data_IF_078123307193
#
_entry.id   IF_078123307193
#
_cell.length_a   1.000
_cell.length_b   1.000
_cell.length_c   1.000
_cell.angle_alpha   90.00
_cell.angle_beta   90.00
_cell.angle_gamma   90.00
#
_symmetry.space_group_name_H-M   'P 1'
#
loop_
_entity.id
_entity.type
_entity.pdbx_description
1 polymer ?
#
# COMPACT_ATOMS: atom_id res chain seq x y z
N UNK A 1 30.85 48.86 -54.04
CA UNK A 1 30.85 49.46 -52.33
C UNK A 1 29.93 49.99 -52.19
N UNK A 2 29.11 49.33 -51.00
CA UNK A 2 28.60 49.96 -50.36
C UNK A 2 28.06 49.11 -49.21
N UNK A 3 28.61 49.24 -47.86
CA UNK A 3 28.20 47.67 -46.79
C UNK A 3 27.48 48.37 -45.85
N UNK A 4 26.49 47.38 -45.22
CA UNK A 4 25.41 48.11 -45.07
C UNK A 4 25.99 47.13 -43.56
N UNK A 5 25.92 48.28 -42.27
CA UNK A 5 26.11 48.11 -41.25
C UNK A 5 25.60 47.23 -40.02
N UNK A 6 25.66 46.37 -39.34
CA UNK A 6 24.95 45.77 -38.23
C UNK A 6 24.07 46.68 -37.10
N UNK A 7 23.55 46.09 -37.02
CA UNK A 7 22.84 47.01 -35.27
C UNK A 7 21.82 46.22 -34.84
N UNK A 8 22.00 44.70 -34.58
CA UNK A 8 21.25 43.39 -33.80
C UNK A 8 21.49 43.67 -32.50
N UNK A 9 20.90 44.46 -31.83
CA UNK A 9 20.67 44.66 -30.01
C UNK A 9 19.90 43.27 -29.57
N UNK A 10 21.41 42.38 -28.97
CA UNK A 10 21.10 40.99 -28.65
C UNK A 10 20.39 41.84 -26.79
N UNK A 11 19.30 41.44 -26.42
CA UNK A 11 18.86 41.60 -25.25
C UNK A 11 18.78 40.37 -24.50
N UNK A 12 20.41 40.28 -23.69
CA UNK A 12 19.87 38.78 -22.80
C UNK A 12 19.25 38.82 -21.89
N UNK A 13 18.18 38.48 -21.77
CA UNK A 13 17.76 37.91 -20.63
C UNK A 13 17.93 36.98 -19.71
N UNK A 14 18.61 37.74 -18.53
CA UNK A 14 19.09 36.31 -17.41
C UNK A 14 18.19 36.32 -15.99
N UNK A 15 17.29 34.72 -17.06
CA UNK A 15 16.93 34.15 -16.51
C UNK A 15 17.12 33.40 -15.22
N UNK A 16 17.01 34.40 -13.67
CA UNK A 16 18.16 33.90 -12.88
C UNK A 16 16.74 32.65 -12.56
N UNK A 17 17.36 31.00 -11.70
CA UNK A 17 16.34 30.37 -11.42
C UNK A 17 16.32 31.47 -9.93
N UNK A 18 14.99 31.51 -9.85
CA UNK A 18 14.18 31.71 -8.45
C UNK A 18 14.09 30.35 -7.50
N UNK A 19 15.31 30.53 -6.87
CA UNK A 19 15.80 29.86 -6.10
C UNK A 19 14.68 29.17 -4.75
N UNK A 20 13.71 28.66 -4.74
CA UNK A 20 12.74 28.23 -3.82
C UNK A 20 13.41 27.61 -2.60
N UNK A 21 12.95 28.48 -1.67
CA UNK A 21 13.81 28.10 -0.31
C UNK A 21 12.49 27.05 0.36
N UNK A 22 13.03 25.87 -0.01
CA UNK A 22 12.04 24.48 0.26
C UNK A 22 12.26 24.12 1.94
N UNK A 23 10.93 24.66 2.69
CA UNK A 23 10.54 24.71 3.71
C UNK A 23 11.06 23.10 4.05
N UNK A 24 11.49 22.28 5.30
CA UNK A 24 11.43 20.82 5.41
C UNK A 24 9.99 20.20 5.43
N UNK A 25 9.15 20.77 5.94
CA UNK A 25 7.87 20.75 6.07
C UNK A 25 7.08 20.32 4.80
N UNK A 26 7.27 21.23 3.86
CA UNK A 26 6.79 21.30 2.46
C UNK A 26 7.78 20.02 1.73
N UNK A 27 9.28 19.53 2.18
CA UNK A 27 9.72 18.55 1.67
C UNK A 27 9.27 16.83 1.87
N UNK A 28 8.70 17.04 3.28
CA UNK A 28 8.52 15.84 3.60
C UNK A 28 6.89 15.76 2.87
N UNK A 29 5.95 16.74 3.22
CA UNK A 29 4.87 16.56 2.38
C UNK A 29 5.31 15.94 1.45
N UNK A 30 6.04 16.68 0.07
CA UNK A 30 6.15 15.88 -1.56
C UNK A 30 6.59 14.20 -1.19
N UNK A 31 7.58 14.23 -0.38
CA UNK A 31 8.16 12.60 -0.10
C UNK A 31 6.80 11.87 0.61
N UNK A 32 5.89 12.20 1.14
CA UNK A 32 4.87 11.53 1.71
C UNK A 32 3.53 11.49 0.79
N UNK A 33 3.50 12.62 -0.32
CA UNK A 33 2.61 12.46 -1.04
C UNK A 33 2.81 11.53 -2.23
N UNK A 34 4.10 11.55 -3.11
CA UNK A 34 4.84 10.67 -3.75
C UNK A 34 4.52 8.97 -3.45
N UNK A 35 4.76 8.62 -2.07
CA UNK A 35 4.87 7.41 -1.63
C UNK A 35 3.32 7.23 -1.41
N UNK A 36 2.23 7.69 -0.74
CA UNK A 36 1.17 7.40 -1.04
C UNK A 36 0.52 7.92 -2.30
N UNK A 37 0.89 7.93 -3.25
CA UNK A 37 0.40 8.30 -4.44
C UNK A 37 -0.63 7.16 -4.67
N UNK A 38 -1.69 6.45 -5.03
CA UNK A 38 -3.07 6.05 -5.82
C UNK A 38 -3.64 5.28 -4.25
N UNK A 39 -3.34 5.80 -3.20
CA UNK A 39 -3.58 5.31 -1.44
C UNK A 39 -4.08 6.56 -1.15
N UNK A 40 -3.68 7.82 -0.95
CA UNK A 40 -4.20 9.02 -0.63
C UNK A 40 -4.40 10.08 -1.52
N UNK A 41 -5.59 11.16 -1.52
CA UNK A 41 -5.23 12.18 -2.00
C UNK A 41 -4.77 13.36 -1.70
N UNK A 42 -4.75 13.61 -0.21
CA UNK A 42 -4.97 14.87 0.59
C UNK A 42 -3.76 14.23 1.73
N UNK A 43 -2.69 14.38 2.16
CA UNK A 43 -1.89 14.33 2.99
C UNK A 43 -1.13 15.69 3.50
N UNK A 44 -1.31 15.26 4.79
CA UNK A 44 -1.11 16.38 5.60
C UNK A 44 -0.06 15.83 6.64
N UNK A 45 1.59 16.81 6.37
CA UNK A 45 2.49 16.29 7.32
C UNK A 45 2.83 17.41 8.71
N UNK A 46 2.81 16.97 9.80
CA UNK A 46 3.20 17.78 10.75
C UNK A 46 4.64 17.38 11.54
N UNK A 47 5.14 17.81 11.79
CA UNK A 47 6.77 17.33 12.86
C UNK A 47 6.51 17.66 14.09
N UNK A 48 6.45 16.54 14.52
CA UNK A 48 6.99 16.54 16.37
C UNK A 48 7.81 16.32 17.07
N UNK A 49 9.21 15.86 16.28
CA UNK A 49 10.81 16.44 16.56
C UNK A 49 10.64 17.76 17.10
N UNK A 50 11.25 17.63 18.46
CA UNK A 50 11.50 19.14 18.81
C UNK A 50 12.69 19.87 17.74
N UNK A 51 12.84 21.40 17.42
CA UNK A 51 12.97 22.15 16.61
C UNK A 51 14.58 21.58 16.51
N UNK A 52 15.08 22.07 17.86
CA UNK A 52 17.02 21.25 18.09
C UNK A 52 17.29 20.23 17.38
N UNK A 53 16.68 19.05 17.41
CA UNK A 53 16.82 17.87 16.74
C UNK A 53 16.74 17.81 15.14
N UNK A 54 16.09 18.98 14.11
CA UNK A 54 15.93 19.43 12.76
C UNK A 54 17.54 18.97 12.29
N UNK A 55 17.23 18.56 10.88
CA UNK A 55 18.71 18.50 10.33
C UNK A 55 18.92 19.78 10.44
N UNK A 56 20.59 19.75 10.39
CA UNK A 56 21.34 21.71 9.85
C UNK A 56 20.68 21.87 8.87
N UNK A 57 20.63 20.79 7.43
CA UNK A 57 20.95 21.17 5.82
C UNK A 57 19.35 21.64 5.78
N UNK A 58 19.72 22.46 4.81
CA UNK A 58 18.67 22.84 3.74
C UNK A 58 17.55 21.91 2.66
N UNK A 59 18.10 20.92 2.23
CA UNK A 59 18.04 19.37 1.31
C UNK A 59 18.54 18.51 2.07
N UNK A 60 17.69 17.77 3.17
CA UNK A 60 17.65 16.71 3.58
C UNK A 60 17.30 15.54 2.74
N UNK A 61 18.42 14.01 2.73
CA UNK A 61 17.70 12.41 1.97
C UNK A 61 16.67 12.30 2.75
N UNK A 62 15.85 12.46 2.54
CA UNK A 62 14.73 11.74 2.91
C UNK A 62 14.84 10.27 3.18
N UNK A 63 14.27 9.26 4.04
CA UNK A 63 14.22 7.72 3.74
C UNK A 63 13.56 7.63 4.92
N UNK A 64 12.52 6.26 4.88
CA UNK A 64 11.93 5.40 5.71
C UNK A 64 12.32 4.35 6.23
N UNK A 65 12.11 4.08 7.50
CA UNK A 65 12.75 2.69 8.30
C UNK A 65 11.59 1.71 7.28
N UNK A 66 11.98 0.53 7.16
CA UNK A 66 10.82 -0.52 6.53
C UNK A 66 9.88 -0.68 7.45
N UNK A 67 8.66 0.28 7.63
CA UNK A 67 7.82 0.06 8.34
C UNK A 67 6.64 0.01 7.51
N UNK A 68 5.97 -0.96 7.71
CA UNK A 68 4.52 -1.14 6.74
C UNK A 68 3.45 -0.12 6.66
N UNK A 69 3.49 1.05 8.03
CA UNK A 69 2.55 2.00 8.08
C UNK A 69 3.17 3.45 7.81
N UNK A 70 2.77 3.63 6.93
CA UNK A 70 3.10 4.76 5.69
C UNK A 70 1.86 6.31 6.44
N UNK A 71 1.54 6.25 7.30
CA UNK A 71 0.43 6.98 8.10
C UNK A 71 0.56 6.95 9.55
N UNK A 72 0.10 8.16 10.55
CA UNK A 72 0.50 8.05 11.78
C UNK A 72 1.73 8.52 12.17
N UNK A 73 2.06 8.10 13.18
CA UNK A 73 3.26 8.88 13.85
C UNK A 73 4.52 7.72 13.10
N UNK A 74 5.32 8.23 12.76
CA UNK A 74 6.15 7.99 11.54
C UNK A 74 7.33 8.04 12.05
N UNK A 75 8.38 7.38 11.60
CA UNK A 75 9.82 8.27 11.70
C UNK A 75 11.02 7.86 10.68
N UNK A 76 11.15 9.36 10.13
CA UNK A 76 11.58 9.74 8.91
C UNK A 76 13.32 9.40 9.50
N UNK A 77 13.90 8.97 8.40
CA UNK A 77 15.75 9.12 8.86
C UNK A 77 15.86 10.63 7.51
N UNK A 78 16.35 11.52 8.17
CA UNK A 78 16.85 12.74 7.35
C UNK A 78 18.19 12.53 7.33
N UNK A 79 18.88 12.69 6.13
CA UNK A 79 20.77 12.29 6.02
C UNK A 79 21.10 13.86 5.93
N UNK A 80 21.99 13.93 6.07
CA UNK A 80 22.61 15.54 6.30
C UNK A 80 24.09 15.23 5.48
N UNK A 81 24.53 14.73 4.48
CA UNK A 81 26.35 14.56 4.50
C UNK A 81 26.31 13.05 5.07
N UNK A 82 27.19 13.66 6.21
CA UNK A 82 27.62 12.42 7.27
C UNK A 82 27.05 12.33 8.33
N UNK A 83 25.80 13.48 8.97
CA UNK A 83 24.60 13.55 9.68
C UNK A 83 23.77 12.54 9.42
N UNK A 84 23.08 12.07 10.53
CA UNK A 84 21.97 11.07 10.43
C UNK A 84 21.10 11.41 11.35
N UNK A 85 19.61 11.96 10.86
CA UNK A 85 18.73 12.62 12.27
C UNK A 85 17.59 11.85 11.71
N UNK A 86 16.59 11.24 13.12
CA UNK A 86 15.69 10.41 13.53
C UNK A 86 14.58 11.35 13.26
N UNK A 87 13.39 12.12 12.40
CA UNK A 87 12.13 13.09 12.74
C UNK A 87 11.16 12.05 12.56
N UNK A 88 10.37 12.45 14.01
CA UNK A 88 9.02 12.12 14.19
C UNK A 88 7.93 13.02 13.85
N UNK A 89 7.37 12.34 12.95
CA UNK A 89 6.24 12.49 12.20
C UNK A 89 4.86 12.49 12.59
N UNK A 90 3.61 12.99 12.12
CA UNK A 90 2.23 12.81 12.14
C UNK A 90 2.04 12.62 10.29
N UNK A 91 1.87 11.75 9.91
CA UNK A 91 1.36 12.10 8.53
C UNK A 91 0.02 11.43 8.60
N UNK A 92 -0.74 12.23 8.14
CA UNK A 92 -2.57 12.51 8.12
C UNK A 92 -2.79 12.22 6.58
N UNK A 93 -3.27 10.94 6.88
CA UNK A 93 -3.35 10.69 4.86
C UNK A 93 -5.10 10.47 4.95
N UNK A 94 -5.74 10.74 4.26
CA UNK A 94 -7.11 10.72 3.63
C UNK A 94 -7.49 10.66 2.72
N UNK A 95 -8.34 9.32 2.37
CA UNK A 95 -8.33 8.17 1.14
C UNK A 95 -9.77 7.46 1.38
N UNK A 96 -9.77 6.77 0.71
CA UNK A 96 -10.91 5.92 0.21
C UNK A 96 -10.40 4.91 1.03
N UNK A 97 -11.46 4.15 1.62
CA UNK A 97 -11.69 2.87 2.70
C UNK A 97 -12.59 1.88 2.34
N UNK A 98 -12.62 0.82 2.64
CA UNK A 98 -13.76 0.08 2.27
C UNK A 98 -14.66 -0.51 3.56
N UNK A 99 -16.36 -0.25 3.54
CA UNK A 99 -16.64 -0.27 4.46
C UNK A 99 -17.96 -1.47 4.34
N UNK A 100 -18.64 -2.17 5.13
CA UNK A 100 -19.65 -2.81 4.69
C UNK A 100 -21.36 -1.68 4.45
N UNK A 101 -21.72 -2.15 3.57
CA UNK A 101 -22.85 -1.66 2.37
C UNK A 101 -23.81 -2.12 3.72
N UNK A 102 -24.12 -3.24 3.99
CA UNK A 102 -25.12 -3.93 4.19
C UNK A 102 -24.74 -5.17 5.64
N UNK A 103 -25.41 -5.20 6.22
CA UNK A 103 -25.06 -6.24 7.90
C UNK A 103 -24.59 -7.64 6.90
N UNK A 104 -23.29 -7.86 6.91
CA UNK A 104 -23.03 -8.96 6.61
C UNK A 104 -22.64 -10.12 7.76
N UNK A 105 -22.99 -11.87 7.53
CA UNK A 105 -22.98 -12.25 8.66
C UNK A 105 -22.10 -13.40 8.70
N UNK A 106 -21.61 -13.92 9.48
CA UNK A 106 -20.63 -14.63 9.56
C UNK A 106 -20.70 -16.33 9.06
N UNK A 107 -19.73 -15.92 7.86
CA UNK A 107 -19.40 -17.33 6.59
C UNK A 107 -20.12 -16.57 5.42
N UNK A 108 -20.75 -15.64 5.39
CA UNK A 108 -21.29 -14.67 4.47
C UNK A 108 -19.63 -14.53 3.57
N UNK A 109 -20.49 -15.02 2.33
CA UNK A 109 -19.42 -14.53 0.85
C UNK A 109 -19.08 -12.96 0.72
N UNK A 110 -18.19 -12.28 0.67
CA UNK A 110 -17.81 -10.72 0.51
C UNK A 110 -18.49 -11.33 -1.12
N UNK A 111 -19.24 -10.24 -1.96
CA UNK A 111 -19.58 -9.97 -2.80
C UNK A 111 -19.55 -8.07 -2.91
N UNK A 112 -19.34 -7.80 -4.22
CA UNK A 112 -18.96 -6.49 -4.98
C UNK A 112 -19.99 -5.36 -4.32
N UNK A 113 -21.82 -6.27 -3.96
CA UNK A 113 -22.59 -5.28 -3.45
C UNK A 113 -22.50 -5.29 -1.90
N UNK A 114 -21.74 -6.05 -1.41
CA UNK A 114 -21.60 -5.88 0.28
C UNK A 114 -21.05 -4.83 0.81
N UNK A 115 -20.17 -4.48 0.25
CA UNK A 115 -19.14 -3.54 0.52
C UNK A 115 -19.42 -1.92 -0.50
N UNK A 116 -18.77 -1.00 0.08
CA UNK A 116 -18.48 0.49 -0.49
C UNK A 116 -17.31 0.96 0.11
N UNK A 117 -16.94 2.05 -1.06
CA UNK A 117 -15.60 2.69 -0.30
C UNK A 117 -16.47 3.95 0.11
N UNK A 118 -15.56 4.51 1.14
CA UNK A 118 -16.07 5.61 2.05
C UNK A 118 -14.88 6.28 2.02
N UNK A 119 -15.15 7.46 1.92
CA UNK A 119 -13.62 8.99 2.03
C UNK A 119 -13.48 9.18 3.76
N UNK A 120 -12.45 9.21 4.06
CA UNK A 120 -11.95 9.68 5.39
C UNK A 120 -10.86 9.38 5.64
N UNK A 121 -10.10 9.84 7.00
CA UNK A 121 -9.28 9.78 7.60
C UNK A 121 -8.15 8.37 7.61
N UNK A 122 -7.56 7.91 7.18
CA UNK A 122 -6.91 6.62 7.36
C UNK A 122 -6.08 6.56 8.94
N UNK A 123 -5.38 7.76 8.70
CA UNK A 123 -4.74 7.11 10.54
C UNK A 123 -5.82 7.37 11.66
N UNK A 124 -6.74 7.20 11.85
CA UNK A 124 -7.78 6.74 12.37
C UNK A 124 -8.02 5.63 12.20
N UNK A 125 -8.41 5.09 11.17
CA UNK A 125 -8.84 3.69 10.95
C UNK A 125 -8.13 2.49 11.36
N UNK A 126 -8.71 1.38 12.17
CA UNK A 126 -8.39 0.22 13.14
C UNK A 126 -7.26 -0.13 12.03
N UNK A 127 -6.04 -1.05 12.24
CA UNK A 127 -5.57 -1.81 11.95
C UNK A 127 -5.83 -2.91 10.71
N UNK A 128 -4.95 -2.62 9.96
CA UNK A 128 -5.26 -3.52 8.71
C UNK A 128 -6.57 -3.76 7.77
N UNK A 129 -7.21 -2.54 7.92
CA UNK A 129 -8.46 -1.87 7.24
C UNK A 129 -8.34 -1.80 5.66
N UNK A 130 -9.21 -2.68 4.81
CA UNK A 130 -8.85 -2.56 3.69
C UNK A 130 -9.43 -1.28 3.03
N UNK A 131 -7.90 -1.74 1.98
CA UNK A 131 -8.30 0.07 1.31
C UNK A 131 -8.96 -0.09 -0.17
N UNK A 132 -8.69 -1.62 -1.21
CA UNK A 132 -8.90 -1.81 -2.05
C UNK A 132 -10.12 -3.04 -1.93
N UNK A 133 -11.36 -3.06 -2.76
CA UNK A 133 -12.12 -3.96 -3.03
C UNK A 133 -11.49 -5.19 -3.44
N UNK A 134 -10.55 -4.96 -4.29
CA UNK A 134 -9.90 -6.48 -4.54
C UNK A 134 -9.22 -7.14 -4.06
N UNK A 135 -8.53 -6.68 -2.40
CA UNK A 135 -8.41 -7.58 -1.65
C UNK A 135 -9.35 -8.72 -0.94
N UNK A 136 -10.58 -8.35 -1.33
CA UNK A 136 -11.74 -9.17 -0.63
C UNK A 136 -12.62 -9.73 -1.40
N UNK A 137 -11.70 -9.91 -2.50
CA UNK A 137 -12.83 -11.15 -3.90
C UNK A 137 -12.66 -12.18 -2.95
N UNK A 138 -13.58 -13.41 -3.02
CA UNK A 138 -14.09 -14.85 -2.61
C UNK A 138 -13.63 -14.61 -1.09
N UNK A 139 -13.97 -13.17 -0.27
CA UNK A 139 -13.60 -13.53 1.06
C UNK A 139 -15.05 -13.77 1.68
N UNK A 140 -14.39 -14.33 2.90
CA UNK A 140 -15.50 -14.90 4.22
C UNK A 140 -15.33 -14.50 5.30
N UNK A 141 -16.42 -14.04 5.81
CA UNK A 141 -16.52 -13.37 6.75
C UNK A 141 -16.28 -14.53 7.93
N UNK A 142 -15.61 -13.88 9.04
CA UNK A 142 -15.35 -14.50 10.07
C UNK A 142 -16.11 -14.30 11.36
N UNK A 143 -16.75 -13.44 11.14
CA UNK A 143 -17.83 -12.39 12.11
C UNK A 143 -18.68 -12.01 11.79
N UNK A 144 -19.68 -11.40 12.39
CA UNK A 144 -20.69 -10.68 12.23
C UNK A 144 -20.33 -9.04 11.78
N UNK A 145 -20.71 -8.20 10.92
CA UNK A 145 -20.19 -6.77 10.79
C UNK A 145 -21.93 -6.07 10.66
N UNK A 146 -21.19 -5.11 11.10
CA UNK A 146 -22.49 -4.00 10.82
C UNK A 146 -22.26 -3.29 9.92
N UNK A 147 -23.33 -2.39 9.20
CA UNK A 147 -23.24 -1.34 8.27
C UNK A 147 -22.68 -0.53 8.21
N UNK A 148 -21.83 0.43 7.51
CA UNK A 148 -20.93 1.28 7.90
C UNK A 148 -19.92 1.08 8.41
N UNK A 149 -19.73 -0.10 9.34
CA UNK A 149 -18.29 -0.58 9.96
C UNK A 149 -16.96 -0.80 8.89
N UNK A 150 -16.03 -0.23 9.07
CA UNK A 150 -14.53 -0.31 8.68
C UNK A 150 -13.68 -1.93 8.28
N UNK A 151 -13.66 -2.52 7.33
CA UNK A 151 -13.56 -3.80 6.93
C UNK A 151 -12.34 -4.12 7.02
N UNK A 152 -11.77 -4.80 8.43
CA UNK A 152 -10.05 -5.21 8.15
C UNK A 152 -10.13 -6.94 7.84
N UNK A 153 -8.81 -6.95 7.24
CA UNK A 153 -8.59 -8.27 6.78
C UNK A 153 -8.73 -9.30 7.69
N UNK A 154 -8.17 -8.80 8.87
CA UNK A 154 -8.07 -10.04 9.96
C UNK A 154 -9.36 -10.50 10.24
N UNK A 155 -10.67 -10.02 9.89
CA UNK A 155 -12.40 -10.37 9.86
C UNK A 155 -12.75 -11.44 8.45
N UNK A 156 -11.84 -11.17 7.85
CA UNK A 156 -12.18 -12.05 6.82
C UNK A 156 -10.93 -13.46 6.63
N UNK A 157 -11.27 -14.52 5.66
CA UNK A 157 -10.69 -15.58 5.13
C UNK A 157 -10.86 -15.82 3.98
N UNK A 158 -9.58 -15.79 2.94
CA UNK A 158 -9.95 -16.53 1.81
C UNK A 158 -10.92 -17.92 1.65
N UNK A 159 -11.59 -17.59 0.42
CA UNK A 159 -12.50 -18.81 0.62
C UNK A 159 -11.59 -20.66 0.30
N UNK A 160 -12.03 -21.44 0.88
CA UNK A 160 -11.94 -22.64 0.71
C UNK A 160 -11.85 -23.09 -0.71
N UNK A 161 -11.19 -23.34 -1.64
CA UNK A 161 -11.13 -23.73 -3.33
C UNK A 161 -11.50 -25.10 -3.24
N UNK A 162 -10.60 -25.75 -2.11
CA UNK A 162 -10.80 -27.39 -2.07
C UNK A 162 -11.45 -27.55 -0.62
N UNK A 163 -12.41 -28.42 -0.39
CA UNK A 163 -13.01 -28.65 1.17
C UNK A 163 -12.42 -30.03 1.01
N UNK A 164 -12.21 -30.50 2.57
CA UNK A 164 -11.30 -31.85 2.68
C UNK A 164 -12.79 -32.85 2.59
N UNK A 165 -12.55 -34.23 1.90
CA UNK A 165 -13.36 -35.08 1.38
C UNK A 165 -13.86 -34.79 -0.35
N UNK A 166 -13.07 -33.58 -0.69
CA UNK A 166 -13.71 -33.37 -1.74
C UNK A 166 -12.94 -34.05 -3.20
N UNK A 167 -13.51 -34.98 -4.06
CA UNK A 167 -12.61 -35.48 -5.00
C UNK A 167 -11.74 -34.24 -6.23
N UNK A 168 -10.31 -34.20 -6.09
CA UNK A 168 -9.86 -33.71 -6.97
C UNK A 168 -9.19 -34.37 -7.91
N UNK A 169 -8.61 -33.78 -9.20
CA UNK A 169 -8.16 -34.19 -10.43
C UNK A 169 -6.68 -33.84 -9.80
N UNK A 170 -5.46 -34.86 -9.32
CA UNK A 170 -4.49 -34.08 -9.26
C UNK A 170 -3.46 -34.37 -10.67
N UNK A 171 -3.59 -33.26 -11.36
CA UNK A 171 -2.50 -33.40 -12.81
C UNK A 171 -0.95 -33.22 -12.08
N UNK A 172 -0.18 -34.83 -12.21
CA UNK A 172 1.11 -34.27 -12.43
C UNK A 172 2.02 -34.22 -14.18
N UNK A 173 2.96 -32.82 -13.77
CA UNK A 173 3.32 -33.01 -15.10
C UNK A 173 4.92 -32.59 -15.22
N UNK A 174 5.77 -33.39 -15.86
CA UNK A 174 7.43 -32.99 -16.15
C UNK A 174 7.83 -32.99 -17.04
N UNK A 175 9.33 -32.58 -17.69
CA UNK A 175 9.74 -32.73 -18.90
C UNK A 175 9.39 -34.19 -19.58
N UNK A 176 8.32 -34.10 -20.50
CA UNK A 176 7.59 -35.42 -21.24
C UNK A 176 6.67 -36.31 -20.66
N UNK A 177 6.89 -36.00 -19.51
CA UNK A 177 5.33 -37.32 -18.89
C UNK A 177 4.43 -36.34 -18.40
N UNK A 178 3.06 -36.82 -18.72
CA UNK A 178 1.94 -36.00 -17.43
C UNK A 178 0.71 -37.26 -17.46
N UNK A 179 0.46 -37.21 -15.73
CA UNK A 179 -0.36 -37.81 -15.45
C UNK A 179 -1.89 -37.61 -14.73
N UNK A 180 -2.16 -38.12 -14.70
CA UNK A 180 -3.66 -37.56 -14.53
C UNK A 180 -4.10 -39.18 -13.41
N UNK A 181 -4.38 -38.51 -11.85
CA UNK A 181 -4.98 -39.34 -11.14
C UNK A 181 -6.19 -38.92 -10.31
N UNK A 182 -7.18 -39.17 -9.80
CA UNK A 182 -8.06 -39.28 -9.24
C UNK A 182 -7.89 -39.20 -7.47
N UNK A 183 -7.91 -38.11 -6.78
CA UNK A 183 -7.48 -37.82 -5.19
C UNK A 183 -8.41 -37.57 -4.57
N UNK A 184 -8.52 -37.28 -2.99
CA UNK A 184 -9.36 -37.23 -2.63
C UNK A 184 -8.93 -36.13 -1.12
N UNK A 185 -9.18 -34.42 -1.01
CA UNK A 185 -8.13 -33.81 -0.42
C UNK A 185 -8.26 -34.06 1.22
N UNK A 186 -7.01 -34.20 1.83
CA UNK A 186 -7.31 -35.07 2.66
C UNK A 186 -7.51 -33.30 4.20
N UNK A 187 -7.17 -32.05 3.71
CA UNK A 187 -6.94 -30.56 4.49
C UNK A 187 -7.60 -29.87 3.63
N UNK A 188 -8.57 -28.81 4.15
CA UNK A 188 -8.94 -27.66 3.68
C UNK A 188 -7.38 -26.30 3.47
N UNK A 189 -7.42 -25.73 2.19
CA UNK A 189 -5.81 -25.04 2.13
C UNK A 189 -6.22 -23.96 1.04
N UNK A 190 -5.90 -22.13 1.50
CA UNK A 190 -6.16 -21.23 0.54
C UNK A 190 -4.81 -21.09 -0.33
N UNK A 191 -5.83 -20.54 -1.43
CA UNK A 191 -5.88 -20.13 -2.90
C UNK A 191 -4.09 -19.83 -2.89
N UNK A 192 -3.30 -20.14 -2.64
CA UNK A 192 -1.70 -19.82 -2.55
C UNK A 192 -1.21 -21.18 -2.83
N UNK A 193 -1.72 -21.55 -3.92
CA UNK A 193 0.13 -22.87 -4.22
C UNK A 193 -0.24 -24.18 -3.92
N UNK A 194 -1.12 -25.18 -4.73
CA UNK A 194 -1.28 -26.68 -4.46
C UNK A 194 0.20 -26.90 -5.03
N UNK A 195 1.37 -27.53 -4.03
CA UNK A 195 2.53 -27.96 -4.35
C UNK A 195 2.20 -29.28 -3.60
N UNK A 196 1.65 -30.46 -4.73
CA UNK A 196 1.36 -31.72 -4.34
C UNK A 196 2.80 -32.43 -4.28
N UNK A 197 3.10 -32.73 -3.19
CA UNK A 197 3.73 -33.55 -2.44
C UNK A 197 3.02 -35.05 -1.99
N UNK A 198 2.94 -35.98 -3.47
CA UNK A 198 2.11 -37.03 -3.73
C UNK A 198 3.27 -37.79 -2.16
N UNK A 199 2.92 -38.38 -0.89
CA UNK A 199 4.01 -39.20 -0.29
C UNK A 199 3.23 -40.66 -1.00
N UNK A 200 4.76 -41.81 -1.42
CA UNK A 200 4.01 -42.99 -2.07
C UNK A 200 4.61 -43.51 -0.71
N UNK A 201 3.64 -44.22 -0.03
CA UNK A 201 3.65 -45.64 1.65
C UNK A 201 3.82 -46.67 0.68
N UNK A 202 5.05 -47.08 0.13
CA UNK A 202 5.13 -48.62 -0.33
C UNK A 202 5.07 -49.22 1.08
N UNK A 203 4.78 -50.49 0.79
CA UNK A 203 4.09 -51.76 1.61
C UNK A 203 5.40 -52.82 2.31
#
# INVERSE_FOLDING_TARGET
MLAIKCSVAIIAILFSPLSAASNLTSQLQTFFSAQLAGVSDEVRVSIRTAPNLLPPCEQPLLSMSNNFRLWGNVNVLARCGNDKRYLQVNVQATGNYVVAAMPIVRGGKLEAGNVKLKRGRLDTLPPRTVLDINQLVDAVSLRDLSPDQPIQLTQFRQAWRVKAGQRVNVIASGDGFSANAEGQALNMQPSHRMRGCAWYRDR
#
